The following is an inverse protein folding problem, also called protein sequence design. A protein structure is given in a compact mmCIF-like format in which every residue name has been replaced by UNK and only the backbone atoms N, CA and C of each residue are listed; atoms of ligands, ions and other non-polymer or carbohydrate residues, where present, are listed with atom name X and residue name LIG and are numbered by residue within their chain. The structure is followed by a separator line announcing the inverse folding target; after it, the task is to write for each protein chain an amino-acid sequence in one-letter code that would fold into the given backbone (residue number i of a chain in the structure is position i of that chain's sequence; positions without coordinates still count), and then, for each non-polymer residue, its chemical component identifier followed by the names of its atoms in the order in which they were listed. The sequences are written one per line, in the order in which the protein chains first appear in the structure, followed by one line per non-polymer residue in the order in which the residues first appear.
data_IF_940691857884
#
_entry.id   IF_940691857884
#
_cell.length_a   1.000
_cell.length_b   1.000
_cell.length_c   1.000
_cell.angle_alpha   90.00
_cell.angle_beta   90.00
_cell.angle_gamma   90.00
#
_symmetry.space_group_name_H-M   'P 1'
#
loop_
_entity.id
_entity.type
_entity.pdbx_description
1 polymer ?
#
# COMPACT_ATOMS: atom_id res chain seq x y z
N UNK A 1 11.32 -11.55 1.86
CA UNK A 1 10.25 -10.32 1.96
C UNK A 1 10.74 -9.11 1.22
N UNK A 2 9.80 -8.47 0.19
CA UNK A 2 10.30 -7.44 -0.68
C UNK A 2 8.55 -6.55 0.14
N UNK A 3 9.68 -5.42 0.14
CA UNK A 3 8.97 -3.61 0.42
C UNK A 3 8.94 -3.04 -0.56
N UNK A 4 7.82 -2.40 -0.78
CA UNK A 4 7.28 -1.43 -1.95
C UNK A 4 7.62 -0.13 -1.15
N UNK A 5 8.04 0.89 -1.67
CA UNK A 5 7.92 2.48 -1.26
C UNK A 5 6.44 2.89 -1.19
N UNK A 6 6.09 3.99 -1.30
CA UNK A 6 4.53 4.50 -1.42
C UNK A 6 4.39 4.43 -2.96
N UNK A 7 5.67 5.13 -3.35
CA UNK A 7 5.73 5.21 -5.24
C UNK A 7 5.61 4.12 -5.79
N UNK A 8 6.67 2.87 -5.04
CA UNK A 8 6.32 1.52 -5.78
C UNK A 8 4.97 0.29 -5.58
N UNK A 9 4.51 1.07 -4.82
CA UNK A 9 3.16 0.08 -4.07
C UNK A 9 1.77 1.07 -4.96
N UNK A 10 2.18 2.17 -5.54
CA UNK A 10 0.69 3.19 -6.13
C UNK A 10 0.91 2.78 -7.48
N UNK A 11 2.23 2.30 -8.25
CA UNK A 11 2.74 1.64 -9.20
C UNK A 11 2.20 0.13 -9.35
N UNK A 12 2.54 -0.22 -8.65
CA UNK A 12 1.82 -1.88 -8.34
C UNK A 12 0.14 -1.86 -8.46
N UNK A 13 -0.06 -1.43 -7.85
CA UNK A 13 -1.85 -1.07 -7.65
C UNK A 13 -2.33 -0.36 -8.78
N UNK A 14 -1.48 0.06 -9.97
CA UNK A 14 -1.98 0.78 -11.07
C UNK A 14 -2.09 2.17 -11.12
N UNK A 15 -2.51 2.57 -9.71
CA UNK A 15 -2.67 4.65 -9.62
C UNK A 15 -0.90 5.10 -9.95
N UNK A 16 -1.33 5.98 -10.56
CA UNK A 16 -0.35 6.61 -10.48
C UNK A 16 0.36 8.12 -9.32
N UNK A 17 -0.74 7.95 -8.49
CA UNK A 17 -0.50 8.58 -7.41
C UNK A 17 -0.90 7.91 -6.11
N UNK A 18 0.49 9.01 -5.66
CA UNK A 18 0.82 8.89 -4.51
C UNK A 18 -0.43 9.07 -3.17
N UNK A 19 -0.82 10.09 -3.33
CA UNK A 19 -1.86 11.09 -2.82
C UNK A 19 -2.78 9.78 -2.06
N UNK A 20 -3.31 8.72 -3.15
CA UNK A 20 -4.44 7.95 -3.28
C UNK A 20 -4.21 7.16 -1.86
N UNK A 21 -2.68 6.32 -2.09
CA UNK A 21 -2.55 5.78 -0.71
C UNK A 21 -2.15 6.65 1.09
N UNK A 22 -1.43 7.78 0.51
CA UNK A 22 -1.72 8.75 1.75
C UNK A 22 -3.08 8.95 2.21
N UNK A 23 -4.78 8.89 1.70
CA UNK A 23 -5.66 9.10 1.74
C UNK A 23 -6.17 8.05 2.53
N UNK A 24 -5.92 6.26 1.67
CA UNK A 24 -6.55 5.78 2.32
C UNK A 24 -5.77 5.32 3.67
N UNK A 25 -4.73 5.87 4.38
CA UNK A 25 -4.06 5.58 5.19
C UNK A 25 -4.67 6.69 6.32
N UNK A 26 -5.08 7.66 6.07
CA UNK A 26 -5.96 8.43 6.68
C UNK A 26 -7.42 8.01 6.59
N UNK A 27 -8.21 7.25 6.30
CA UNK A 27 -9.32 6.70 5.89
C UNK A 27 -9.18 5.40 6.98
N UNK A 28 -8.28 5.01 7.40
CA UNK A 28 -8.16 3.29 8.15
C UNK A 28 -7.66 2.26 7.02
N UNK A 29 -8.47 2.85 5.44
CA UNK A 29 -8.90 1.96 4.63
C UNK A 29 -7.66 1.40 3.58
N UNK A 30 -6.61 1.19 4.47
CA UNK A 30 -5.48 0.99 3.36
C UNK A 30 -4.63 -0.18 4.17
N UNK A 31 -3.57 -1.04 3.00
CA UNK A 31 -3.21 -2.04 3.09
C UNK A 31 -1.97 -2.02 4.23
N UNK A 32 -1.49 -3.07 4.61
CA UNK A 32 -0.89 -2.99 5.69
C UNK A 32 0.45 -2.17 5.44
N UNK A 33 1.32 -1.42 6.43
CA UNK A 33 2.07 -0.27 6.43
C UNK A 33 3.18 -0.28 7.71
N UNK A 34 4.19 -0.16 7.53
CA UNK A 34 4.75 -0.02 8.20
C UNK A 34 6.30 1.24 8.12
N UNK A 35 6.80 2.21 8.60
CA UNK A 35 7.22 3.20 8.83
C UNK A 35 8.92 3.40 9.10
N UNK A 36 9.59 3.46 8.59
CA UNK A 36 10.75 3.11 8.72
C UNK A 36 11.57 4.55 8.14
N UNK A 37 11.87 5.18 9.84
CA UNK A 37 12.41 6.53 9.53
C UNK A 37 11.49 7.35 9.34
N UNK A 38 11.89 7.79 8.28
CA UNK A 38 10.71 9.13 7.71
C UNK A 38 10.27 8.26 6.14
N UNK A 39 10.38 7.05 5.76
CA UNK A 39 9.89 6.26 4.65
C UNK A 39 8.96 5.71 4.84
N UNK A 40 7.89 5.88 4.24
CA UNK A 40 6.41 4.28 4.61
C UNK A 40 6.91 3.37 3.51
N UNK A 41 6.66 1.69 4.42
CA UNK A 41 7.04 0.50 3.21
C UNK A 41 5.87 0.22 3.50
N UNK A 42 5.79 -0.74 2.07
CA UNK A 42 4.14 -1.56 2.02
C UNK A 42 5.29 -2.99 1.77
N UNK A 43 5.03 -4.09 3.15
CA UNK A 43 5.48 -5.38 2.36
C UNK A 43 4.64 -5.97 1.71
N UNK A 44 5.30 -6.35 0.34
CA UNK A 44 4.47 -6.66 -0.58
C UNK A 44 3.71 -8.03 -0.50
N UNK A 45 3.59 -9.01 0.20
CA UNK A 45 2.94 -10.43 0.48
C UNK A 45 1.26 -9.40 1.00
N UNK A 46 1.23 -8.78 2.15
CA UNK A 46 0.73 -8.33 2.94
C UNK A 46 -0.15 -6.81 1.61
N UNK A 47 0.35 -6.27 1.12
CA UNK A 47 -0.23 -5.98 0.03
C UNK A 47 -1.44 -6.65 -1.04
N UNK A 48 -0.34 -7.54 -1.45
CA UNK A 48 -1.48 -8.89 -2.18
C UNK A 48 -2.81 -9.33 -1.57
N UNK A 49 -2.50 -9.35 -0.05
CA UNK A 49 -3.57 -10.22 0.57
C UNK A 49 -4.55 -9.21 0.90
N UNK A 50 -4.48 -7.81 0.72
CA UNK A 50 -5.02 -6.77 1.21
C UNK A 50 -6.10 -6.53 0.12
N UNK A 51 -5.39 -6.59 -1.58
CA UNK A 51 -6.49 -6.82 -2.73
C UNK A 51 -7.09 -7.69 -3.01
N UNK A 52 -6.20 -9.07 -2.74
CA UNK A 52 -7.18 -10.17 -3.05
C UNK A 52 -8.68 -10.24 -2.25
N UNK A 53 -8.12 -9.67 -0.68
CA UNK A 53 -9.66 -9.28 0.15
C UNK A 53 -10.72 -8.59 0.07
N UNK A 54 -10.41 -7.56 -1.25
CA UNK A 54 -11.20 -6.80 -1.94
C UNK A 54 -12.00 -7.22 -3.31
N UNK A 55 -10.96 -7.73 -4.44
CA UNK A 55 -11.77 -8.63 -5.49
C UNK A 55 -12.18 -9.23 -4.94
N UNK A 56 -12.54 -10.24 -3.69
CA UNK A 56 -13.72 -11.39 -2.98
C UNK A 56 -14.70 -10.97 -2.99
N UNK A 57 -15.47 -9.56 -3.85
CA UNK A 57 -16.78 -9.06 -2.78
C UNK A 57 -17.99 -8.66 -4.62
#
# INVERSE_FOLDING_TARGET
MRYLTTKEASEYLGFKSVKTLERWRKNEDSPPYFQQGRVILYPLDGLIEWIENRITT
#
